data_IF_092916439076
#
_entry.id   IF_092916439076
#
_cell.length_a   1.000
_cell.length_b   1.000
_cell.length_c   1.000
_cell.angle_alpha   90.00
_cell.angle_beta   90.00
_cell.angle_gamma   90.00
#
_symmetry.space_group_name_H-M   'P 1'
#
loop_
_entity.id
_entity.type
_entity.pdbx_description
1 polymer ?
#
# COMPACT_ATOMS: atom_id res chain seq x y z
N UNK A 1 -88.66 -3.24 -14.01
CA UNK A 1 -87.99 -4.01 -15.48
C UNK A 1 -87.22 -2.78 -15.85
N UNK A 2 -86.07 -3.37 -15.91
CA UNK A 2 -84.57 -2.94 -16.36
C UNK A 2 -84.33 -1.26 -16.18
N UNK A 3 -83.33 -0.94 -14.73
CA UNK A 3 -82.72 0.42 -15.20
C UNK A 3 -80.76 -0.20 -15.07
N UNK A 4 -80.55 -0.22 -16.33
CA UNK A 4 -79.37 -0.14 -17.08
C UNK A 4 -79.18 1.53 -16.86
N UNK A 5 -77.55 1.61 -16.09
CA UNK A 5 -76.97 3.05 -16.19
C UNK A 5 -76.65 3.20 -14.56
N UNK A 6 -75.74 2.83 -14.22
CA UNK A 6 -74.68 3.62 -12.82
C UNK A 6 -73.26 2.73 -13.12
N UNK A 7 -72.99 3.98 -14.26
CA UNK A 7 -71.50 5.00 -13.87
C UNK A 7 -70.91 4.40 -13.41
N UNK A 8 -69.69 3.83 -14.09
CA UNK A 8 -68.86 4.15 -15.03
C UNK A 8 -68.48 5.50 -14.59
N UNK A 9 -67.20 5.79 -13.41
CA UNK A 9 -66.59 6.87 -13.23
C UNK A 9 -66.62 6.84 -11.27
N UNK A 10 -65.17 5.73 -11.47
CA UNK A 10 -64.59 5.67 -10.45
C UNK A 10 -63.24 5.39 -11.21
N UNK A 11 -62.17 6.98 -10.79
CA UNK A 11 -61.35 8.07 -11.34
C UNK A 11 -59.92 7.20 -10.74
N UNK A 12 -59.19 6.89 -11.67
CA UNK A 12 -58.01 6.09 -11.65
C UNK A 12 -57.14 6.73 -11.09
N UNK A 13 -57.01 7.04 -9.81
CA UNK A 13 -55.75 7.54 -8.72
C UNK A 13 -54.88 6.50 -8.75
N UNK A 14 -53.95 6.25 -9.55
CA UNK A 14 -52.77 5.60 -9.49
C UNK A 14 -51.41 6.43 -9.50
N UNK A 15 -51.37 7.21 -7.88
CA UNK A 15 -50.12 7.92 -7.42
C UNK A 15 -49.25 6.59 -8.15
N UNK A 16 -48.61 7.63 -9.27
CA UNK A 16 -46.86 7.14 -9.91
C UNK A 16 -46.07 7.83 -8.58
N UNK A 17 -45.64 6.75 -7.91
CA UNK A 17 -44.50 7.00 -7.83
C UNK A 17 -43.37 7.37 -8.01
N UNK A 18 -42.80 8.43 -8.84
CA UNK A 18 -41.66 8.25 -9.69
C UNK A 18 -40.62 8.19 -8.60
N UNK A 19 -40.08 7.13 -8.43
CA UNK A 19 -38.84 6.84 -8.57
C UNK A 19 -37.77 7.73 -9.10
N UNK A 20 -37.67 8.90 -8.52
CA UNK A 20 -36.49 9.54 -9.30
C UNK A 20 -35.13 9.04 -8.80
N UNK A 21 -34.39 8.80 -9.89
CA UNK A 21 -32.85 8.01 -9.65
C UNK A 21 -32.37 9.04 -8.65
N UNK A 22 -31.88 9.24 -7.36
CA UNK A 22 -30.74 9.70 -6.55
C UNK A 22 -29.30 9.50 -7.58
N UNK A 23 -29.44 10.52 -8.49
CA UNK A 23 -28.18 10.53 -9.12
C UNK A 23 -27.20 10.75 -7.64
N UNK A 24 -26.74 9.56 -7.72
CA UNK A 24 -25.11 9.80 -6.70
C UNK A 24 -24.43 10.63 -7.44
N UNK A 25 -24.59 12.22 -6.88
CA UNK A 25 -23.47 13.21 -6.91
C UNK A 25 -22.30 12.17 -6.80
N UNK A 26 -21.35 12.23 -8.15
CA UNK A 26 -20.13 12.10 -7.68
C UNK A 26 -19.38 13.05 -7.32
N UNK A 27 -19.20 12.60 -5.85
CA UNK A 27 -18.54 13.90 -4.99
C UNK A 27 -16.78 13.68 -5.70
N UNK A 28 -16.35 14.33 -5.95
CA UNK A 28 -14.75 14.70 -6.42
C UNK A 28 -14.28 14.21 -5.69
N UNK A 29 -13.46 12.86 -5.45
CA UNK A 29 -12.65 12.44 -4.44
C UNK A 29 -11.12 12.59 -4.84
N UNK A 30 -11.18 13.87 -3.81
CA UNK A 30 -9.72 14.48 -3.74
C UNK A 30 -8.59 13.93 -2.64
N UNK A 31 -7.40 14.39 -2.51
CA UNK A 31 -6.79 13.92 -1.61
C UNK A 31 -7.48 14.32 -0.13
N UNK A 32 -8.09 15.38 0.34
CA UNK A 32 -8.81 16.05 1.39
C UNK A 32 -9.78 14.93 1.48
N UNK A 33 -10.89 14.16 0.56
CA UNK A 33 -11.27 12.85 1.35
C UNK A 33 -10.14 12.10 1.70
N UNK A 34 -9.81 11.20 0.91
CA UNK A 34 -9.02 10.05 1.28
C UNK A 34 -7.68 10.36 2.82
N UNK A 35 -7.60 11.51 3.31
CA UNK A 35 -7.41 11.98 4.18
C UNK A 35 -8.03 11.66 5.21
N UNK A 36 -9.17 12.51 5.41
CA UNK A 36 -10.45 12.50 5.61
C UNK A 36 -10.62 10.96 6.09
N UNK A 37 -10.81 9.73 5.41
CA UNK A 37 -11.03 8.68 5.50
C UNK A 37 -10.12 7.93 5.69
N UNK A 38 -8.72 8.17 5.55
CA UNK A 38 -7.45 7.59 6.49
C UNK A 38 -7.17 7.80 7.90
N UNK A 39 -8.20 9.08 8.74
CA UNK A 39 -7.42 9.34 10.23
C UNK A 39 -9.20 8.80 10.65
N UNK A 40 -10.26 8.45 9.86
CA UNK A 40 -11.51 7.81 10.57
C UNK A 40 -10.76 6.12 10.63
N UNK A 41 -10.29 5.81 9.58
CA UNK A 41 -9.57 4.39 9.83
C UNK A 41 -8.62 4.44 10.79
N UNK A 42 -7.94 5.44 11.25
CA UNK A 42 -6.79 5.46 12.17
C UNK A 42 -7.34 5.69 13.42
N UNK A 43 -8.63 6.01 13.57
CA UNK A 43 -9.57 6.09 14.91
C UNK A 43 -10.27 5.22 15.24
N UNK A 44 -10.74 4.42 14.18
CA UNK A 44 -11.71 3.07 14.29
C UNK A 44 -10.49 1.84 14.57
N UNK A 45 -9.08 2.19 14.54
CA UNK A 45 -7.68 1.41 14.65
C UNK A 45 -7.68 1.09 15.52
N UNK A 46 -7.39 2.49 16.76
CA UNK A 46 -7.61 2.96 18.14
C UNK A 46 -8.37 2.18 19.06
N UNK A 47 -9.63 1.84 18.82
CA UNK A 47 -10.78 1.53 19.42
C UNK A 47 -10.17 0.24 19.44
N UNK A 48 -9.82 -0.45 18.08
CA UNK A 48 -9.40 -1.86 18.02
C UNK A 48 -8.54 -2.22 19.20
N UNK A 49 -7.55 -1.69 18.41
CA UNK A 49 -5.87 -2.05 19.64
C UNK A 49 -6.22 -1.51 21.20
N UNK A 50 -6.62 -0.86 21.77
CA UNK A 50 -7.01 -0.36 23.02
C UNK A 50 -7.89 -1.92 23.65
N UNK A 51 -9.04 -2.73 22.99
CA UNK A 51 -10.18 -3.25 23.18
C UNK A 51 -9.07 -4.57 23.59
N UNK A 52 -8.21 -4.94 22.28
CA UNK A 52 -7.08 -6.02 22.23
C UNK A 52 -6.33 -5.58 23.01
N UNK A 53 -5.81 -4.58 23.70
CA UNK A 53 -4.95 -4.46 24.42
C UNK A 53 -3.14 -4.44 23.98
N UNK A 54 -2.87 -4.57 22.78
CA UNK A 54 -2.32 -3.70 22.00
C UNK A 54 -1.00 -2.74 22.31
N UNK A 55 -0.20 -2.81 22.16
CA UNK A 55 0.71 -1.35 22.43
C UNK A 55 0.66 -0.37 21.19
N UNK A 56 0.70 0.80 21.64
CA UNK A 56 1.00 1.75 20.43
C UNK A 56 2.27 1.56 19.89
N UNK A 57 1.94 2.43 18.18
CA UNK A 57 3.40 2.42 17.63
C UNK A 57 3.73 3.72 18.34
N UNK A 58 5.00 4.12 18.52
CA UNK A 58 5.32 4.84 18.86
C UNK A 58 6.97 5.29 18.07
N UNK A 59 7.15 4.35 16.95
CA UNK A 59 8.17 4.49 16.24
C UNK A 59 8.21 5.74 15.51
N UNK A 60 9.58 6.50 15.08
CA UNK A 60 9.46 7.80 14.35
C UNK A 60 9.65 7.39 13.16
N UNK A 61 8.52 8.46 12.23
CA UNK A 61 8.18 8.32 11.24
C UNK A 61 9.15 8.51 10.03
N UNK A 62 9.63 7.80 9.42
CA UNK A 62 10.44 8.35 7.78
C UNK A 62 10.09 9.56 7.70
N UNK A 63 11.27 10.60 7.33
CA UNK A 63 11.06 11.92 6.81
C UNK A 63 10.81 11.64 5.33
N UNK A 64 9.95 11.64 4.77
CA UNK A 64 9.42 11.71 3.41
C UNK A 64 8.94 12.96 2.87
N UNK A 65 9.09 13.14 1.73
CA UNK A 65 8.56 14.48 0.80
C UNK A 65 8.10 13.62 -0.10
N UNK A 66 7.28 14.78 -1.35
CA UNK A 66 6.72 14.62 -2.71
C UNK A 66 6.53 13.19 -3.06
N UNK A 67 5.90 12.49 -2.17
CA UNK A 67 4.88 11.33 -2.03
C UNK A 67 3.79 11.64 -3.30
N UNK A 68 4.15 10.73 -4.20
CA UNK A 68 3.10 10.38 -5.56
C UNK A 68 2.12 9.57 -5.31
N UNK A 69 1.16 9.61 -5.61
CA UNK A 69 -0.23 8.73 -6.14
C UNK A 69 0.39 7.21 -5.91
N UNK A 70 0.91 7.01 -6.98
CA UNK A 70 1.47 5.42 -6.91
C UNK A 70 1.68 4.99 -5.69
N UNK A 71 3.07 5.52 -5.32
CA UNK A 71 3.48 5.21 -4.00
C UNK A 71 2.35 5.15 -2.47
N UNK A 72 1.78 6.41 -2.69
CA UNK A 72 0.09 6.10 -1.41
C UNK A 72 -0.61 5.03 -1.84
N UNK A 73 -0.88 4.95 -3.58
CA UNK A 73 -1.87 3.32 -3.59
C UNK A 73 -1.52 2.28 -3.30
N UNK A 74 -0.12 2.06 -3.38
CA UNK A 74 1.07 0.72 -2.64
C UNK A 74 0.94 0.63 -1.40
N UNK A 75 1.16 1.56 -1.07
CA UNK A 75 0.77 1.63 0.84
C UNK A 75 -0.80 1.00 1.47
N UNK A 76 -1.43 1.95 0.83
CA UNK A 76 -2.82 2.05 1.17
C UNK A 76 -3.50 -0.08 1.23
N UNK A 77 -2.79 -0.62 -0.42
CA UNK A 77 -2.90 -2.03 -0.13
C UNK A 77 -1.98 -2.76 0.26
N UNK A 78 -1.15 -2.35 1.22
CA UNK A 78 -0.62 -2.82 2.09
C UNK A 78 -1.36 -3.09 3.68
N UNK A 79 -2.26 -1.22 3.62
CA UNK A 79 -2.86 -1.60 4.52
C UNK A 79 -4.16 -2.46 4.74
N UNK A 80 -4.48 -2.25 3.67
CA UNK A 80 -5.62 -3.35 3.23
C UNK A 80 -5.35 -4.89 3.35
N UNK A 81 -4.06 -5.07 3.03
CA UNK A 81 -3.31 -6.45 2.93
C UNK A 81 -4.15 -6.79 4.68
N UNK A 82 -3.50 -5.86 5.66
CA UNK A 82 -2.77 -6.30 7.14
C UNK A 82 -4.41 -6.12 8.16
N UNK A 83 -5.17 -5.46 7.18
CA UNK A 83 -6.60 -4.83 7.52
C UNK A 83 -7.31 -6.38 7.21
N UNK A 84 -7.28 -7.18 6.57
CA UNK A 84 -7.82 -8.64 5.89
C UNK A 84 -7.71 -9.02 6.85
N UNK A 85 -6.08 -9.43 7.33
CA UNK A 85 -5.57 -10.42 8.06
C UNK A 85 -6.21 -10.27 9.43
N UNK A 86 -6.34 -8.48 9.92
CA UNK A 86 -6.65 -9.09 11.23
C UNK A 86 -8.28 -9.12 11.06
N UNK A 87 -8.93 -9.19 10.09
CA UNK A 87 -10.39 -9.11 10.11
C UNK A 87 -10.62 -11.20 10.18
N UNK A 88 -9.77 -11.35 9.16
CA UNK A 88 -10.04 -13.24 9.42
C UNK A 88 -9.25 -13.85 10.40
N UNK A 89 -8.17 -13.24 11.30
CA UNK A 89 -7.87 -13.68 12.78
C UNK A 89 -8.97 -13.48 13.70
N UNK A 90 -9.51 -12.42 13.94
CA UNK A 90 -10.84 -12.36 14.94
C UNK A 90 -11.86 -12.64 14.58
N UNK A 91 -12.55 -12.13 13.09
CA UNK A 91 -13.93 -12.34 12.64
C UNK A 91 -14.07 -13.56 12.12
N UNK A 92 -12.95 -14.76 11.75
CA UNK A 92 -12.90 -16.02 10.50
C UNK A 92 -13.31 -14.87 8.96
N UNK A 93 -13.12 -13.56 8.88
CA UNK A 93 -13.70 -13.05 7.57
C UNK A 93 -13.26 -13.33 6.54
N UNK A 94 -13.72 -13.57 5.32
CA UNK A 94 -13.17 -13.65 3.84
C UNK A 94 -12.22 -12.19 3.87
N UNK A 95 -11.16 -12.52 2.92
CA UNK A 95 -10.65 -11.07 2.67
C UNK A 95 -10.97 -10.27 1.22
N UNK A 96 -11.25 -9.26 1.25
CA UNK A 96 -11.35 -8.51 0.43
C UNK A 96 -10.21 -7.79 -0.51
N UNK A 97 -10.61 -8.08 -1.67
CA UNK A 97 -9.79 -7.93 -3.21
C UNK A 97 -9.30 -6.68 -3.30
N UNK A 98 -8.05 -6.71 -3.49
CA UNK A 98 -7.63 -4.94 -3.71
C UNK A 98 -7.74 -5.03 -4.66
N UNK A 99 -8.05 -5.62 -5.87
CA UNK A 99 -8.10 -5.60 -7.61
C UNK A 99 -6.57 -5.79 -7.91
N UNK A 100 -7.07 -5.51 -9.52
CA UNK A 100 -5.40 -5.94 -10.25
C UNK A 100 -5.02 -4.03 -9.82
N UNK A 101 -3.91 -3.68 -9.81
CA UNK A 101 -3.36 -2.32 -9.84
C UNK A 101 -3.89 -1.80 -11.46
N UNK A 102 -4.50 -0.59 -11.30
CA UNK A 102 -5.15 -0.04 -12.13
C UNK A 102 -4.15 0.47 -12.95
N UNK A 103 -4.48 0.49 -14.63
CA UNK A 103 -4.18 0.70 -15.70
C UNK A 103 -4.35 1.87 -15.91
N UNK A 104 -2.69 2.79 -16.03
CA UNK A 104 -2.77 3.86 -16.39
C UNK A 104 -2.52 5.22 -15.39
N UNK A 105 -2.81 6.34 -15.03
CA UNK A 105 -2.56 7.14 -13.76
C UNK A 105 -2.97 6.61 -12.69
N UNK A 106 -2.82 6.11 -11.47
CA UNK A 106 -3.15 6.49 -10.64
C UNK A 106 -3.75 7.55 -9.93
N UNK A 107 -4.90 7.27 -9.06
CA UNK A 107 -5.69 8.72 -8.60
C UNK A 107 -5.97 8.77 -7.39
N UNK A 108 -6.45 9.89 -6.52
CA UNK A 108 -6.76 9.92 -5.26
C UNK A 108 -8.11 9.01 -5.03
N UNK A 109 -9.01 8.62 -6.57
CA UNK A 109 -10.02 7.89 -6.20
C UNK A 109 -9.65 6.61 -5.98
N UNK A 110 -8.25 5.78 -6.70
CA UNK A 110 -8.05 4.39 -6.74
C UNK A 110 -7.70 4.60 -5.26
N UNK A 111 -6.58 5.51 -4.12
CA UNK A 111 -6.31 5.48 -3.20
C UNK A 111 -7.45 4.74 -2.05
N UNK A 112 -8.25 6.17 -2.59
CA UNK A 112 -9.97 6.00 -1.66
C UNK A 112 -10.90 5.17 -1.61
N UNK A 113 -10.89 4.29 -2.49
CA UNK A 113 -11.92 3.02 -2.68
C UNK A 113 -10.93 2.11 -1.90
N UNK A 114 -9.50 1.57 -1.46
CA UNK A 114 -8.66 0.83 -1.21
C UNK A 114 -8.78 0.67 0.39
N UNK A 115 -8.96 2.28 1.17
CA UNK A 115 -9.08 2.84 2.40
C UNK A 115 -10.85 2.54 2.89
N UNK A 116 -11.49 2.35 1.82
CA UNK A 116 -13.12 2.18 2.32
C UNK A 116 -12.98 0.72 2.51
N UNK A 117 -12.16 -0.12 1.61
CA UNK A 117 -12.53 -1.39 1.37
C UNK A 117 -11.61 -2.01 3.18
N UNK A 118 -10.24 -1.12 3.09
CA UNK A 118 -9.94 -1.37 4.45
C UNK A 118 -10.60 -1.08 5.82
N UNK A 119 -11.26 -0.03 5.94
CA UNK A 119 -12.29 0.70 6.86
C UNK A 119 -13.09 -0.56 7.01
N UNK A 120 -13.81 -1.15 6.35
CA UNK A 120 -14.62 -2.28 6.25
C UNK A 120 -14.55 -3.65 6.54
N UNK A 121 -13.09 -3.52 6.47
CA UNK A 121 -12.68 -5.21 7.08
C UNK A 121 -12.03 -4.64 8.41
N UNK A 122 -11.60 -3.43 9.04
CA UNK A 122 -11.28 -2.96 10.59
C UNK A 122 -12.87 -3.07 10.99
N UNK A 123 -13.77 -2.52 10.41
CA UNK A 123 -15.44 -2.84 11.67
C UNK A 123 -15.49 -3.99 11.17
N UNK A 124 -15.59 -5.29 10.97
CA UNK A 124 -15.85 -6.69 10.86
C UNK A 124 -14.73 -7.19 11.85
N UNK A 125 -13.43 -7.10 11.93
CA UNK A 125 -12.86 -7.12 13.56
C UNK A 125 -13.16 -6.40 14.65
N UNK A 126 -13.70 -4.95 14.52
CA UNK A 126 -14.24 -4.48 15.22
C UNK A 126 -15.48 -5.25 16.46
N UNK A 127 -16.26 -5.68 15.30
CA UNK A 127 -17.89 -6.23 15.56
C UNK A 127 -17.57 -7.69 15.92
N UNK A 128 -16.58 -8.04 15.72
CA UNK A 128 -16.27 -9.68 16.50
C UNK A 128 -15.93 -9.66 17.62
N UNK A 129 -15.36 -8.31 18.62
CA UNK A 129 -14.69 -8.48 19.29
C UNK A 129 -15.50 -7.41 20.30
N UNK A 130 -16.38 -7.01 19.90
CA UNK A 130 -17.95 -6.55 20.84
C UNK A 130 -17.74 -5.12 20.61
N UNK A 131 -16.68 -4.02 19.61
CA UNK A 131 -16.54 -3.02 20.02
C UNK A 131 -18.25 -2.43 18.72
N UNK A 132 -19.07 -1.31 19.16
CA UNK A 132 -19.95 -1.14 18.86
C UNK A 132 -19.90 0.78 18.75
N UNK A 133 -19.13 1.10 19.07
CA UNK A 133 -18.93 2.70 18.87
C UNK A 133 -17.84 2.48 17.33
N UNK A 134 -18.29 3.76 16.80
CA UNK A 134 -17.60 3.92 15.49
C UNK A 134 -16.98 5.67 15.47
N UNK A 135 -15.56 5.67 15.04
CA UNK A 135 -15.07 6.97 14.97
C UNK A 135 -15.83 7.85 13.44
N UNK A 136 -16.21 9.07 13.90
CA UNK A 136 -16.72 9.79 12.56
C UNK A 136 -15.67 10.61 12.65
N UNK A 137 -15.08 11.22 11.58
CA UNK A 137 -14.54 12.33 11.27
C UNK A 137 -14.85 13.19 10.25
N UNK A 138 -14.80 14.44 10.63
CA UNK A 138 -14.99 15.35 9.70
C UNK A 138 -14.37 15.49 8.59
N UNK A 139 -14.41 15.97 7.35
CA UNK A 139 -14.09 16.21 6.27
C UNK A 139 -13.43 17.58 6.37
N UNK A 140 -12.12 17.66 6.64
CA UNK A 140 -11.65 19.56 6.60
C UNK A 140 -11.61 19.82 4.85
N UNK A 141 -12.15 21.17 4.85
CA UNK A 141 -11.97 21.68 3.71
C UNK A 141 -11.14 22.25 3.21
N UNK A 142 -9.74 22.00 4.09
CA UNK A 142 -8.48 22.31 3.40
C UNK A 142 -7.99 21.55 2.07
N UNK A 143 -7.24 21.76 1.51
CA UNK A 143 -6.36 21.44 0.28
C UNK A 143 -5.47 20.22 0.94
N UNK A 144 -5.37 18.55 0.94
CA UNK A 144 -4.04 18.21 1.55
C UNK A 144 -2.80 17.49 0.40
N UNK A 145 -2.34 17.69 0.63
CA UNK A 145 -1.12 16.84 -0.65
C UNK A 145 -1.07 15.18 -0.03
N UNK A 146 -0.62 14.70 -1.49
CA UNK A 146 -0.88 12.84 -1.29
C UNK A 146 0.15 12.32 0.27
N UNK A 147 1.27 13.32 0.04
CA UNK A 147 2.15 13.05 1.44
C UNK A 147 1.49 13.28 2.44
N UNK A 148 0.26 13.90 2.89
CA UNK A 148 -0.50 14.07 4.50
C UNK A 148 -1.19 13.00 4.80
N UNK A 149 -1.93 12.31 3.53
CA UNK A 149 -2.43 11.04 3.32
C UNK A 149 -1.35 9.93 3.98
N UNK A 150 -0.50 10.00 2.89
CA UNK A 150 0.59 8.96 3.41
C UNK A 150 1.07 9.03 4.34
N UNK A 151 1.62 9.97 4.90
CA UNK A 151 2.13 9.82 6.59
C UNK A 151 1.03 9.20 7.53
N UNK A 152 -0.66 9.54 7.28
CA UNK A 152 -1.29 8.72 8.13
C UNK A 152 -1.22 7.55 7.99
N UNK A 153 -1.42 6.99 6.45
CA UNK A 153 -1.83 5.21 6.37
C UNK A 153 -0.07 4.82 6.57
N UNK A 154 0.99 5.33 6.89
CA UNK A 154 2.18 4.70 7.56
C UNK A 154 1.93 4.16 8.76
N UNK A 155 1.35 5.33 9.36
CA UNK A 155 1.44 5.05 11.01
C UNK A 155 0.63 4.24 11.43
N UNK A 156 -1.00 3.70 10.51
CA UNK A 156 -2.16 2.79 10.36
C UNK A 156 -1.06 1.61 9.65
N UNK A 157 -0.72 1.77 9.18
CA UNK A 157 0.02 0.20 8.81
C UNK A 157 1.16 0.00 9.76
N UNK A 158 1.89 0.23 10.44
CA UNK A 158 2.59 -0.02 11.31
C UNK A 158 1.93 -0.75 12.69
N UNK A 159 0.93 0.21 12.90
CA UNK A 159 -0.11 -0.05 13.76
C UNK A 159 -0.97 -1.42 13.90
N UNK A 160 -1.36 -1.47 12.76
CA UNK A 160 -2.24 -3.09 12.43
C UNK A 160 -1.00 -3.90 12.43
N UNK A 161 0.46 -3.75 12.02
CA UNK A 161 1.36 -4.64 12.00
C UNK A 161 1.56 -5.41 13.44
N UNK A 162 1.43 -4.74 14.28
CA UNK A 162 1.57 -4.95 15.93
C UNK A 162 0.15 -5.51 16.42
N UNK A 163 -1.02 -5.11 16.38
CA UNK A 163 -2.00 -5.86 16.26
C UNK A 163 -2.65 -7.39 15.93
N UNK A 164 -1.56 -7.90 15.00
CA UNK A 164 -1.36 -8.76 13.85
C UNK A 164 -0.87 -10.05 14.90
N UNK A 165 -2.23 -11.33 15.03
CA UNK A 165 -0.95 -12.13 15.47
C UNK A 165 0.13 -12.87 14.95
N UNK A 166 0.55 -13.16 13.70
CA UNK A 166 1.23 -12.68 12.92
C UNK A 166 1.75 -11.67 11.96
N UNK A 167 2.96 -10.63 12.63
CA UNK A 167 2.92 -9.69 11.87
C UNK A 167 4.13 -10.11 10.55
N UNK A 168 3.74 -9.55 9.61
CA UNK A 168 4.81 -9.39 8.75
C UNK A 168 6.28 -9.68 9.15
N UNK A 169 6.58 -10.48 8.25
CA UNK A 169 8.04 -11.16 9.04
C UNK A 169 8.71 -11.11 7.75
N UNK A 170 9.61 -12.05 8.02
CA UNK A 170 11.21 -11.67 6.77
C UNK A 170 11.00 -12.26 5.18
N UNK A 171 9.71 -13.17 5.44
CA UNK A 171 9.28 -13.88 4.36
C UNK A 171 8.54 -13.07 3.38
N UNK A 172 7.46 -12.21 4.32
CA UNK A 172 6.98 -11.23 3.25
C UNK A 172 7.94 -10.37 2.89
N UNK A 173 8.78 -9.69 3.33
CA UNK A 173 9.64 -8.72 2.99
C UNK A 173 10.56 -9.33 1.70
N UNK A 174 10.78 -10.68 1.76
CA UNK A 174 11.63 -11.42 0.69
C UNK A 174 11.14 -11.63 -0.28
N UNK A 175 9.40 -11.65 -0.24
CA UNK A 175 8.48 -11.52 -1.66
C UNK A 175 8.67 -10.12 -2.04
N UNK A 176 8.33 -9.28 -1.68
CA UNK A 176 8.29 -7.60 -1.95
C UNK A 176 10.04 -7.12 -2.64
N UNK A 177 11.09 -7.74 -1.81
CA UNK A 177 12.71 -7.21 -2.53
C UNK A 177 12.65 -8.29 -3.86
N UNK A 178 11.83 -9.62 -4.00
CA UNK A 178 12.00 -10.10 -5.18
C UNK A 178 11.20 -9.73 -5.88
N UNK A 179 10.13 -9.61 -6.17
CA UNK A 179 9.31 -8.42 -6.98
C UNK A 179 9.91 -7.11 -7.66
N UNK A 180 10.77 -6.43 -6.72
CA UNK A 180 11.94 -5.28 -6.80
C UNK A 180 12.97 -5.50 -7.91
N UNK A 181 13.35 -7.17 -7.68
CA UNK A 181 14.29 -7.41 -8.62
C UNK A 181 14.05 -8.09 -9.92
N UNK A 182 12.84 -8.76 -9.81
CA UNK A 182 12.25 -8.31 -11.10
C UNK A 182 12.13 -7.86 -11.96
N UNK A 183 11.35 -6.49 -11.25
CA UNK A 183 11.36 -5.67 -12.46
C UNK A 183 12.56 -4.71 -12.82
N UNK A 184 13.43 -4.77 -11.53
CA UNK A 184 14.59 -4.33 -12.11
C UNK A 184 15.29 -4.70 -13.15
N UNK A 185 15.78 -5.96 -13.10
CA UNK A 185 15.98 -7.32 -14.13
C UNK A 185 15.43 -6.83 -15.02
N UNK A 186 14.23 -6.57 -15.47
CA UNK A 186 13.45 -6.65 -16.29
C UNK A 186 14.03 -5.11 -17.20
N UNK A 187 14.09 -3.81 -16.32
CA UNK A 187 14.57 -2.96 -16.76
C UNK A 187 16.04 -2.70 -17.45
N UNK A 188 17.04 -3.60 -16.53
CA UNK A 188 18.69 -3.68 -17.09
C UNK A 188 18.68 -4.62 -18.65
N UNK A 189 17.33 -5.87 -18.78
CA UNK A 189 17.88 -6.45 -19.81
C UNK A 189 17.62 -5.29 -21.33
N UNK A 190 16.64 -4.42 -21.11
CA UNK A 190 16.85 -3.21 -22.22
C UNK A 190 17.93 -2.90 -22.84
N UNK A 191 19.04 -3.33 -21.80
CA UNK A 191 20.77 -2.98 -21.75
C UNK A 191 21.13 -3.73 -22.91
N UNK A 192 21.89 -3.46 -23.69
CA UNK A 192 23.00 -4.12 -23.96
C UNK A 192 24.02 -4.60 -23.01
N UNK A 193 24.73 -5.99 -23.05
CA UNK A 193 25.12 -6.22 -22.54
C UNK A 193 25.55 -6.07 -20.84
N UNK A 194 24.48 -5.98 -20.18
CA UNK A 194 23.88 -5.97 -18.97
C UNK A 194 23.45 -7.09 -18.24
N UNK A 195 24.20 -7.61 -17.08
CA UNK A 195 23.06 -9.11 -16.64
C UNK A 195 22.30 -8.31 -15.54
N UNK A 196 21.59 -8.77 -15.87
CA UNK A 196 20.20 -8.37 -15.47
C UNK A 196 19.67 -8.80 -14.11
N UNK A 197 19.98 -10.14 -13.78
CA UNK A 197 20.35 -10.14 -12.13
C UNK A 197 22.17 -10.94 -12.16
N UNK A 198 22.72 -10.19 -11.31
CA UNK A 198 23.80 -10.52 -10.63
C UNK A 198 23.85 -11.43 -10.01
N UNK A 199 25.56 -12.29 -10.15
CA UNK A 199 25.48 -13.57 -8.68
C UNK A 199 25.02 -12.94 -7.36
N UNK A 200 24.59 -13.90 -6.63
CA UNK A 200 24.37 -13.19 -5.29
C UNK A 200 25.49 -12.72 -4.44
N UNK A 201 25.30 -12.00 -3.35
CA UNK A 201 26.50 -11.37 -2.91
C UNK A 201 27.19 -12.53 -2.07
N UNK A 202 28.23 -12.86 -1.53
CA UNK A 202 28.71 -13.95 -0.84
C UNK A 202 27.53 -13.93 0.49
N UNK A 203 27.51 -15.28 1.19
CA UNK A 203 26.73 -14.98 2.12
C UNK A 203 27.66 -14.42 3.67
N UNK A 204 26.59 -13.77 4.18
CA UNK A 204 26.82 -12.94 5.24
C UNK A 204 25.99 -13.26 6.41
N UNK A 205 26.27 -13.97 6.94
CA UNK A 205 25.18 -14.57 8.32
C UNK A 205 25.07 -13.39 9.47
N UNK A 206 23.98 -13.84 10.21
CA UNK A 206 24.09 -12.75 11.61
C UNK A 206 22.68 -11.61 11.17
N UNK A 207 22.63 -11.50 10.01
CA UNK A 207 21.59 -10.30 9.90
C UNK A 207 20.70 -9.97 10.66
N UNK A 208 20.19 -8.64 10.95
CA UNK A 208 18.78 -8.49 11.33
C UNK A 208 18.32 -7.60 11.01
N UNK A 209 17.06 -7.16 11.27
CA UNK A 209 16.26 -6.02 10.38
C UNK A 209 16.33 -5.13 10.01
N UNK A 210 17.28 -4.33 11.14
CA UNK A 210 17.99 -3.21 11.23
C UNK A 210 18.65 -3.40 9.77
N UNK A 211 19.73 -4.18 9.35
CA UNK A 211 20.35 -4.26 8.63
C UNK A 211 19.77 -4.43 7.18
N UNK A 212 18.78 -5.28 7.38
CA UNK A 212 18.16 -4.87 5.98
C UNK A 212 17.25 -3.74 5.42
N UNK A 213 16.71 -3.28 6.71
CA UNK A 213 16.19 -1.80 6.76
C UNK A 213 17.08 -0.64 6.04
N UNK A 214 18.09 -0.77 6.69
CA UNK A 214 19.48 -0.20 6.07
C UNK A 214 20.19 -0.02 4.59
N UNK A 215 20.23 -1.72 4.14
CA UNK A 215 20.55 -1.90 2.78
C UNK A 215 19.53 -1.58 2.00
N UNK A 216 17.94 -2.25 2.66
CA UNK A 216 16.96 -1.34 1.27
C UNK A 216 16.88 0.68 1.36
N UNK A 217 17.38 1.06 2.40
CA UNK A 217 17.37 2.17 2.25
C UNK A 217 18.27 2.89 1.01
N UNK A 218 19.72 2.23 1.31
CA UNK A 218 20.40 2.43 0.44
C UNK A 218 20.47 1.74 -1.18
N UNK A 219 19.29 0.71 -1.50
CA UNK A 219 18.29 0.63 -2.18
C UNK A 219 17.38 2.10 -3.10
N UNK A 220 16.51 2.46 -1.85
CA UNK A 220 15.81 3.76 -2.14
C UNK A 220 17.40 4.77 -2.55
N UNK A 221 18.11 5.35 -2.04
CA UNK A 221 18.88 6.02 -2.38
C UNK A 221 19.33 6.14 -3.81
N UNK A 222 19.54 4.63 -3.82
CA UNK A 222 19.97 4.34 -5.38
C UNK A 222 18.67 4.96 -6.88
N UNK A 223 17.64 4.52 -6.18
CA UNK A 223 16.64 4.99 -6.29
C UNK A 223 16.26 6.47 -6.98
N UNK A 224 16.53 7.46 -6.12
CA UNK A 224 16.27 8.50 -6.24
C UNK A 224 17.38 9.06 -7.02
N UNK A 225 18.88 8.98 -7.15
CA UNK A 225 19.60 8.97 -8.27
C UNK A 225 18.85 8.52 -10.24
N UNK A 226 18.45 7.44 -9.78
CA UNK A 226 18.43 7.15 -10.92
C UNK A 226 16.82 7.62 -11.86
N UNK A 227 15.93 7.98 -10.96
CA UNK A 227 14.64 8.56 -11.69
C UNK A 227 14.80 9.69 -12.44
N UNK A 228 15.33 10.99 -11.88
CA UNK A 228 15.50 11.98 -13.03
C UNK A 228 16.10 11.75 -14.33
N UNK A 229 16.91 10.21 -14.48
CA UNK A 229 17.38 9.99 -15.72
C UNK A 229 16.63 9.22 -16.47
N UNK A 230 15.34 8.59 -15.39
CA UNK A 230 13.82 7.98 -16.67
C UNK A 230 12.95 9.12 -16.77
N UNK A 231 13.00 10.34 -15.78
CA UNK A 231 12.11 11.65 -15.83
C UNK A 231 11.07 10.71 -15.31
N UNK A 232 10.96 9.88 -14.35
CA UNK A 232 10.14 9.86 -13.17
C UNK A 232 10.01 10.61 -11.40
N UNK A 233 9.23 11.21 -10.99
CA UNK A 233 9.35 11.89 -10.08
C UNK A 233 9.23 10.66 -8.98
N UNK A 234 10.24 10.27 -7.71
CA UNK A 234 9.73 9.13 -7.15
C UNK A 234 10.00 9.98 -5.89
N UNK A 235 9.65 9.40 -4.77
CA UNK A 235 9.47 9.84 -3.27
C UNK A 235 11.18 10.13 -3.01
N UNK A 236 10.94 11.36 -2.08
CA UNK A 236 12.35 12.01 -1.77
C UNK A 236 12.40 11.39 -0.65
N UNK A 237 13.37 10.74 0.36
CA UNK A 237 13.63 11.01 1.47
C UNK A 237 14.91 11.54 2.02
N UNK A 238 14.67 11.98 3.11
CA UNK A 238 15.52 13.19 3.89
C UNK A 238 16.76 12.40 4.30
N UNK A 239 18.09 12.54 4.01
CA UNK A 239 19.01 11.78 4.91
C UNK A 239 19.04 11.16 6.10
N UNK A 240 18.77 10.03 6.43
CA UNK A 240 18.69 9.22 7.26
C UNK A 240 19.87 9.02 8.39
N UNK A 241 20.66 9.60 9.68
CA UNK A 241 21.61 9.59 10.12
C UNK A 241 21.83 8.36 11.56
N UNK A 242 20.41 7.70 11.47
CA UNK A 242 20.24 6.17 12.38
C UNK A 242 19.16 5.71 12.01
N UNK A 243 18.94 4.35 11.99
CA UNK A 243 18.15 3.27 11.89
C UNK A 243 17.83 3.10 13.33
N UNK A 244 16.32 2.90 14.16
CA UNK A 244 16.10 2.59 15.73
C UNK A 244 16.47 1.11 15.61
N UNK A 245 16.80 0.77 16.76
CA UNK A 245 17.25 -0.31 17.45
C UNK A 245 16.05 -1.37 17.46
N UNK A 246 15.25 -0.59 17.63
CA UNK A 246 13.91 -1.83 17.31
C UNK A 246 12.86 -2.06 15.99
N UNK A 247 13.93 -1.84 15.06
CA UNK A 247 13.21 -1.95 13.70
C UNK A 247 12.93 -3.75 13.66
N UNK A 248 11.62 -3.81 13.59
CA UNK A 248 10.94 -4.63 12.70
C UNK A 248 10.83 -5.25 11.29
N UNK A 249 10.96 -6.41 10.94
CA UNK A 249 10.64 -6.92 9.40
C UNK A 249 9.49 -5.89 8.96
N UNK A 250 8.47 -5.59 9.67
CA UNK A 250 7.44 -4.48 8.90
C UNK A 250 7.99 -3.35 8.78
N UNK A 251 9.10 -2.90 8.79
CA UNK A 251 9.68 -1.42 8.49
C UNK A 251 10.10 -1.51 7.49
N UNK A 252 11.07 -3.01 7.58
CA UNK A 252 11.62 -2.97 6.33
C UNK A 252 10.61 -3.25 5.04
N UNK A 253 9.33 -3.92 5.04
CA UNK A 253 8.53 -4.40 4.42
C UNK A 253 7.67 -3.06 3.46
N UNK A 254 7.80 -2.19 4.49
CA UNK A 254 7.41 -0.74 4.23
C UNK A 254 8.25 -0.07 3.00
N UNK A 255 9.68 -0.23 3.24
CA UNK A 255 10.39 0.40 2.27
C UNK A 255 10.33 -0.51 1.52
N UNK A 256 10.34 -1.52 1.39
CA UNK A 256 10.21 -2.63 -0.20
C UNK A 256 9.38 -2.34 -0.83
N UNK A 257 7.92 -2.01 -0.30
CA UNK A 257 7.18 -1.64 -1.45
C UNK A 257 6.95 -0.09 -2.03
N UNK A 258 8.15 0.61 -1.47
CA UNK A 258 8.46 1.35 -2.04
C UNK A 258 9.24 1.47 -3.27
N UNK A 259 10.17 0.51 -3.43
CA UNK A 259 11.06 -0.15 -3.86
C UNK A 259 10.26 -0.66 -5.02
N UNK A 260 9.19 -1.34 -4.84
CA UNK A 260 8.29 -1.97 -5.96
C UNK A 260 7.76 -0.87 -6.73
N UNK A 261 7.17 0.12 -6.07
CA UNK A 261 6.04 1.36 -6.40
C UNK A 261 7.17 2.06 -7.48
N UNK A 262 8.03 2.22 -7.14
CA UNK A 262 9.25 3.04 -7.78
C UNK A 262 10.10 2.29 -9.61
N UNK A 263 10.13 1.40 -9.39
CA UNK A 263 10.14 0.04 -10.20
C UNK A 263 9.36 -0.03 -10.88
N UNK A 264 8.58 0.05 -10.68
CA UNK A 264 7.08 -0.47 -11.61
C UNK A 264 6.57 1.43 -12.52
N UNK A 265 7.38 2.20 -11.56
CA UNK A 265 6.52 3.50 -12.40
C UNK A 265 8.14 3.45 -13.84
N UNK A 266 9.09 3.57 -13.35
CA UNK A 266 10.30 3.30 -13.90
C UNK A 266 9.83 1.86 -15.22
N UNK A 267 9.64 1.18 -15.11
CA UNK A 267 9.15 -0.13 -16.34
C UNK A 267 7.80 0.34 -16.78
N UNK A 268 6.82 1.21 -16.49
CA UNK A 268 6.19 1.83 -17.11
C UNK A 268 6.38 2.96 -17.99
N UNK A 269 7.90 3.67 -17.50
CA UNK A 269 7.94 5.16 -17.98
C UNK A 269 8.93 4.77 -19.51
N UNK A 270 9.60 3.66 -19.38
CA UNK A 270 9.78 2.73 -20.33
C UNK A 270 9.80 1.65 -21.27
N UNK A 271 8.43 1.55 -21.35
CA UNK A 271 7.32 0.67 -22.11
C UNK A 271 8.49 -0.80 -22.32
N UNK A 272 8.88 -1.20 -20.89
CA UNK A 272 9.54 -2.38 -20.19
C UNK A 272 8.60 -3.40 -20.35
N UNK A 273 8.60 -4.73 -21.38
CA UNK A 273 8.03 -5.84 -21.29
C UNK A 273 8.14 -6.24 -19.65
N UNK A 274 6.81 -7.01 -19.35
CA UNK A 274 6.80 -7.90 -17.67
C UNK A 274 7.89 -9.27 -18.00
N UNK A 275 9.26 -9.23 -17.31
CA UNK A 275 10.07 -10.14 -17.82
C UNK A 275 9.68 -10.94 -16.04
N UNK A 276 9.54 -12.50 -16.30
CA UNK A 276 9.97 -13.27 -14.77
C UNK A 276 11.43 -13.89 -14.57
N UNK A 277 11.95 -13.55 -13.38
CA UNK A 277 12.85 -14.03 -12.96
C UNK A 277 12.48 -14.70 -11.88
N UNK A 278 13.82 -16.22 -11.83
CA UNK A 278 13.35 -16.99 -10.72
C UNK A 278 14.52 -17.42 -9.98
N UNK A 279 14.75 -16.32 -8.81
CA UNK A 279 15.54 -16.56 -8.10
C UNK A 279 15.47 -17.73 -7.02
N UNK A 280 16.53 -18.29 -6.69
CA UNK A 280 16.80 -19.48 -5.96
C UNK A 280 15.52 -19.50 -4.52
N UNK A 281 14.44 -19.78 -3.98
CA UNK A 281 14.08 -19.55 -3.05
C UNK A 281 14.57 -20.60 -1.82
N UNK A 282 15.06 -19.96 -0.80
CA UNK A 282 15.11 -20.62 0.23
C UNK A 282 14.03 -20.92 1.00
N UNK A 283 15.20 -22.40 1.69
CA UNK A 283 14.14 -23.17 2.55
C UNK A 283 13.02 -22.36 3.65
N UNK A 284 14.31 -21.86 4.23
CA UNK A 284 13.47 -21.05 4.97
C UNK A 284 13.96 -19.18 4.82
N UNK A 285 13.50 -18.48 5.13
CA UNK A 285 13.78 -16.90 5.52
C UNK A 285 13.62 -16.64 6.26
N UNK A 286 14.91 -16.10 6.47
CA UNK A 286 15.28 -14.80 7.55
C UNK A 286 15.87 -13.95 7.18
N UNK A 287 16.13 -12.47 7.64
CA UNK A 287 16.85 -11.59 7.47
C UNK A 287 18.46 -11.79 6.85
N UNK A 288 18.95 -12.44 7.01
CA UNK A 288 20.17 -12.74 6.22
C UNK A 288 19.93 -12.74 4.97
N UNK A 289 18.59 -14.14 4.29
CA UNK A 289 18.40 -14.45 2.82
C UNK A 289 17.93 -13.25 2.15
N UNK A 290 17.09 -12.35 3.15
CA UNK A 290 16.20 -10.74 2.72
C UNK A 290 17.75 -9.94 2.60
N UNK A 291 18.50 -9.45 3.45
CA UNK A 291 19.45 -8.63 3.14
C UNK A 291 20.50 -9.22 2.29
N UNK A 292 21.22 -10.51 2.12
CA UNK A 292 21.07 -10.57 0.34
C UNK A 292 20.39 -10.37 -0.88
N UNK A 293 19.27 -10.69 -1.00
CA UNK A 293 18.60 -10.09 -1.89
C UNK A 293 18.63 -8.69 -2.46
N UNK A 294 18.68 -7.77 -1.14
CA UNK A 294 18.24 -6.34 -1.17
C UNK A 294 19.98 -5.94 -1.66
N UNK A 295 20.75 -6.87 -1.30
CA UNK A 295 22.13 -6.83 -2.17
C UNK A 295 22.07 -7.07 -3.82
N UNK A 296 21.64 -7.66 -4.01
CA UNK A 296 21.26 -8.07 -5.20
C UNK A 296 20.54 -7.39 -6.13
N UNK A 297 19.18 -6.62 -5.47
CA UNK A 297 18.35 -5.06 -6.27
C UNK A 297 19.60 -4.26 -5.96
N UNK A 298 20.46 -3.85 -4.53
CA UNK A 298 21.55 -2.29 -4.82
C UNK A 298 22.02 -2.45 -6.27
N UNK A 299 22.55 -3.45 -6.83
CA UNK A 299 24.30 -3.81 -7.71
C UNK A 299 23.30 -3.82 -8.84
N UNK A 300 21.92 -4.30 -9.06
CA UNK A 300 20.84 -3.65 -10.31
C UNK A 300 21.29 -2.01 -10.34
N UNK A 301 20.44 -1.67 -9.20
CA UNK A 301 20.20 -0.45 -9.33
C UNK A 301 21.24 0.40 -9.60
N UNK A 302 22.52 0.37 -8.96
CA UNK A 302 23.41 1.14 -9.21
C UNK A 302 24.34 0.95 -10.66
N UNK A 303 24.00 -0.44 -11.59
CA UNK A 303 24.34 -0.84 -12.57
C UNK A 303 23.12 -0.17 -13.69
N UNK A 304 22.18 0.35 -13.56
CA UNK A 304 20.94 1.00 -13.89
C UNK A 304 21.65 2.53 -14.26
N UNK A 305 21.97 2.98 -12.95
CA UNK A 305 22.56 4.16 -12.66
C UNK A 305 23.54 4.25 -13.85
N UNK A 306 24.48 3.33 -13.66
CA UNK A 306 25.76 3.55 -14.55
C UNK A 306 25.32 3.49 -15.91
N UNK A 307 24.22 2.60 -16.42
CA UNK A 307 23.98 2.67 -17.98
C UNK A 307 23.31 3.90 -18.66
N UNK A 308 22.53 4.52 -17.76
CA UNK A 308 21.68 5.61 -17.81
C UNK A 308 22.73 6.95 -18.02
N UNK A 309 23.85 7.10 -17.76
CA UNK A 309 25.14 8.14 -17.98
C UNK A 309 24.66 9.14 -16.91
N UNK A 310 25.19 9.96 -17.24
CA UNK A 310 25.48 11.19 -16.50
C UNK A 310 24.30 12.18 -16.34
#
# INVERSE_FOLDING_TARGET
>A
MTTLKAMLGFLARIATLALLPIAAQSQDVDNAAAYALANQVADEIELVRERMGRPFDDSARLPVSAVSELELYFQTQSLLRKANQLAQELAGAAPRSAGPVPTGEITARDVYALLEDALAQIRVAAEAIGITERATFEQRVTSIAATGVFLVVIDINRQLNLMLRVPIGDAEVFEEVSAAITSAAALLATYPGATPVPEPPPFDGYKRPADVYQRLTECMDAVIRVAPKIGVPVLGLSQRRNVPDDTQPGHAYDIARFLVADLAAFAGARDVPRMRVTLPAPKHIFSTEVYAHAGILLEQLEELERRLGP
#
